data_IF_398840170421
#
_entry.id   IF_398840170421
#
_cell.length_a   1.000
_cell.length_b   1.000
_cell.length_c   1.000
_cell.angle_alpha   90.00
_cell.angle_beta   90.00
_cell.angle_gamma   90.00
#
_symmetry.space_group_name_H-M   'P 1'
#
loop_
_entity.id
_entity.type
_entity.pdbx_description
1 polymer ?
#
# COMPACT_ATOMS: atom_id res chain seq x y z
N UNK A 1 32.35 2.31 25.38
CA UNK A 1 30.99 3.22 25.65
C UNK A 1 30.01 2.62 24.82
N UNK A 2 28.59 1.76 25.07
CA UNK A 2 27.63 1.75 24.25
C UNK A 2 26.73 2.70 24.27
N UNK A 3 26.44 3.31 23.69
CA UNK A 3 25.57 4.54 23.03
C UNK A 3 24.03 4.28 23.00
N UNK A 4 23.18 3.67 24.12
CA UNK A 4 21.67 3.14 24.58
C UNK A 4 20.65 3.48 23.18
N UNK A 5 20.99 4.67 22.17
CA UNK A 5 20.18 4.98 20.89
C UNK A 5 20.64 3.88 20.26
N UNK A 6 21.64 3.54 20.06
CA UNK A 6 21.82 2.29 19.07
C UNK A 6 21.32 1.08 19.53
N UNK A 7 20.43 0.22 18.52
CA UNK A 7 19.72 -1.59 19.05
C UNK A 7 21.31 -2.45 18.42
N UNK A 8 21.62 -2.42 19.69
CA UNK A 8 22.99 -3.66 19.53
C UNK A 8 22.33 -4.89 19.99
N UNK A 9 22.56 -5.19 18.99
CA UNK A 9 21.95 -6.68 18.97
C UNK A 9 23.49 -7.84 19.39
N UNK A 10 23.52 -8.23 20.59
CA UNK A 10 24.40 -9.15 21.45
C UNK A 10 24.28 -10.26 20.82
N UNK A 11 24.96 -11.27 20.20
CA UNK A 11 24.74 -12.34 19.79
C UNK A 11 26.01 -13.17 20.46
N UNK A 12 26.08 -13.72 21.75
CA UNK A 12 26.96 -14.68 23.02
C UNK A 12 26.39 -14.23 24.32
N UNK A 13 27.09 -14.97 25.20
CA UNK A 13 27.43 -14.40 25.99
C UNK A 13 27.90 -12.84 26.52
N UNK A 14 28.01 -11.91 27.25
CA UNK A 14 28.46 -10.89 27.58
C UNK A 14 28.93 -11.09 29.29
N UNK A 15 29.89 -10.68 29.76
CA UNK A 15 30.04 -11.08 30.91
C UNK A 15 30.08 -9.22 31.40
N UNK A 16 29.10 -8.96 32.45
CA UNK A 16 29.89 -7.48 33.26
C UNK A 16 31.41 -7.80 33.96
N UNK A 17 32.21 -6.95 33.61
CA UNK A 17 33.51 -7.09 34.50
C UNK A 17 33.68 -6.48 35.41
N UNK A 18 33.31 -4.58 35.32
CA UNK A 18 33.77 -4.08 36.03
C UNK A 18 32.89 -3.04 36.27
N UNK A 19 32.46 -1.79 37.33
CA UNK A 19 32.11 -1.22 37.80
C UNK A 19 32.85 0.04 38.45
N UNK A 20 33.52 0.73 37.43
CA UNK A 20 34.02 2.09 38.27
C UNK A 20 33.35 3.30 37.95
N UNK A 21 33.21 4.34 38.72
CA UNK A 21 32.44 5.58 38.27
C UNK A 21 31.55 5.77 37.48
N UNK A 22 30.50 5.15 37.55
CA UNK A 22 29.46 4.87 36.82
C UNK A 22 29.50 4.70 35.24
N UNK A 23 30.57 3.80 35.07
CA UNK A 23 31.21 3.10 33.56
C UNK A 23 30.81 1.74 33.79
N UNK A 24 30.41 1.05 32.74
CA UNK A 24 30.51 -0.17 32.55
C UNK A 24 31.71 -0.82 31.79
N UNK A 25 32.54 -1.69 31.88
CA UNK A 25 33.25 -2.30 30.91
C UNK A 25 32.78 -4.04 30.83
N UNK A 26 32.53 -3.84 29.22
CA UNK A 26 31.72 -5.54 28.56
C UNK A 26 32.77 -5.95 28.08
N UNK A 27 33.61 -7.32 28.64
CA UNK A 27 34.30 -7.91 27.94
C UNK A 27 33.39 -8.46 26.90
N UNK A 28 33.48 -9.12 25.49
CA UNK A 28 32.94 -9.85 24.79
C UNK A 28 33.89 -10.89 24.81
N UNK A 29 33.87 -12.03 24.51
CA UNK A 29 34.89 -12.70 23.91
C UNK A 29 35.67 -12.87 22.82
N UNK A 30 36.63 -13.09 22.59
CA UNK A 30 37.03 -12.49 21.11
C UNK A 30 36.51 -13.56 19.88
N UNK A 31 35.83 -14.15 20.38
CA UNK A 31 35.55 -15.35 19.35
C UNK A 31 33.94 -15.27 19.11
N UNK A 32 33.19 -14.09 19.22
CA UNK A 32 31.63 -14.05 19.39
C UNK A 32 31.70 -12.12 18.81
N UNK A 33 32.50 -11.76 18.22
CA UNK A 33 32.45 -10.54 17.80
C UNK A 33 31.06 -10.54 16.75
N UNK A 34 30.48 -9.81 16.91
CA UNK A 34 29.30 -9.01 16.37
C UNK A 34 29.87 -7.98 15.11
N UNK A 35 29.55 -7.88 14.15
CA UNK A 35 29.83 -6.82 13.53
C UNK A 35 29.02 -6.12 13.52
N UNK A 36 28.65 -4.78 14.09
CA UNK A 36 27.25 -3.95 14.12
C UNK A 36 27.82 -2.50 13.04
N UNK A 37 27.20 -3.41 11.75
CA UNK A 37 26.94 -2.18 10.67
C UNK A 37 26.24 -1.62 10.92
N UNK A 38 25.85 -0.10 11.32
CA UNK A 38 24.93 0.32 10.68
C UNK A 38 23.72 0.80 9.70
N UNK A 39 22.62 0.57 9.65
CA UNK A 39 21.73 0.16 8.95
C UNK A 39 21.85 1.51 7.90
N UNK A 40 22.50 1.52 6.53
CA UNK A 40 23.21 1.98 5.61
C UNK A 40 21.47 2.74 5.10
N UNK A 41 21.37 4.14 4.66
CA UNK A 41 20.30 4.52 4.71
C UNK A 41 20.37 4.48 2.31
N UNK A 42 19.52 4.17 2.21
CA UNK A 42 18.90 3.79 0.46
C UNK A 42 18.35 5.02 0.49
N UNK A 43 17.33 5.70 0.48
CA UNK A 43 17.66 7.17 0.06
C UNK A 43 17.17 8.04 1.06
N UNK A 44 17.74 9.10 1.16
CA UNK A 44 17.25 9.99 2.26
C UNK A 44 16.96 11.39 1.78
N UNK A 45 15.93 12.36 1.97
CA UNK A 45 15.62 13.54 1.29
C UNK A 45 15.11 14.54 2.69
N UNK A 46 14.98 15.76 2.59
CA UNK A 46 14.46 16.51 3.44
C UNK A 46 14.48 17.89 3.02
N UNK A 47 13.62 18.63 3.81
CA UNK A 47 13.02 19.91 3.43
C UNK A 47 12.67 20.43 5.12
N UNK A 48 12.68 22.14 4.71
CA UNK A 48 12.33 23.04 6.10
C UNK A 48 10.62 23.02 5.53
N UNK A 49 9.75 23.36 7.22
CA UNK A 49 8.14 23.76 6.91
C UNK A 49 7.97 23.97 8.01
N UNK A 50 7.31 25.25 7.78
CA UNK A 50 6.97 26.31 9.17
C UNK A 50 8.80 26.42 10.08
N UNK A 51 9.69 26.52 9.87
CA UNK A 51 11.13 26.30 10.43
C UNK A 51 11.39 25.23 11.09
N UNK A 52 10.43 24.28 10.83
CA UNK A 52 10.93 22.76 11.17
C UNK A 52 11.70 22.07 9.99
N UNK A 53 13.12 21.64 10.51
CA UNK A 53 13.50 20.66 9.04
C UNK A 53 12.83 19.43 9.31
N UNK A 54 12.49 18.89 8.07
CA UNK A 54 12.07 17.38 8.10
C UNK A 54 12.53 16.67 7.33
N UNK A 55 13.35 15.71 8.17
CA UNK A 55 13.74 14.31 7.67
C UNK A 55 13.42 13.38 7.16
N UNK A 56 13.42 12.70 5.78
CA UNK A 56 12.98 11.35 5.52
C UNK A 56 13.81 10.47 4.85
N UNK A 57 14.31 9.43 6.31
CA UNK A 57 15.58 8.62 5.61
C UNK A 57 14.58 6.68 5.23
N UNK A 58 15.06 6.47 4.67
CA UNK A 58 14.57 4.88 4.36
C UNK A 58 16.16 4.00 4.53
N UNK A 59 15.75 2.70 5.26
CA UNK A 59 16.71 2.63 5.63
C UNK A 59 16.42 0.68 4.98
N UNK A 60 17.28 -0.04 5.00
CA UNK A 60 17.35 -1.50 4.65
C UNK A 60 17.89 -2.63 5.35
N UNK A 61 17.42 -2.80 6.36
CA UNK A 61 18.06 -4.29 7.41
C UNK A 61 17.98 -5.39 6.83
N UNK A 62 17.21 -6.31 7.72
CA UNK A 62 16.31 -6.95 7.94
C UNK A 62 15.26 -6.86 7.40
N UNK A 63 14.41 -5.77 7.32
CA UNK A 63 13.30 -4.74 6.86
C UNK A 63 13.32 -3.80 6.48
N UNK A 64 12.29 -2.99 5.31
CA UNK A 64 12.73 -1.76 5.05
C UNK A 64 11.88 -0.97 5.82
N UNK A 65 12.75 0.19 6.43
CA UNK A 65 11.60 1.29 7.19
C UNK A 65 11.69 2.51 6.08
N UNK A 66 11.18 3.24 6.05
CA UNK A 66 10.94 4.72 6.34
C UNK A 66 10.49 5.44 7.78
N UNK A 67 11.76 6.23 8.38
CA UNK A 67 12.13 7.21 9.76
C UNK A 67 11.29 8.76 8.88
N UNK A 68 10.69 9.20 9.54
CA UNK A 68 10.31 10.25 9.25
C UNK A 68 10.25 11.18 10.77
N UNK A 69 10.90 12.35 10.70
CA UNK A 69 12.29 12.83 11.49
C UNK A 69 11.89 14.81 11.34
N UNK A 70 11.60 15.26 13.00
CA UNK A 70 11.30 16.56 12.53
C UNK A 70 11.90 16.94 14.35
N UNK A 71 11.36 18.34 14.59
CA UNK A 71 12.09 18.63 16.15
C UNK A 71 11.26 18.34 16.81
N UNK A 72 10.03 17.60 16.49
CA UNK A 72 8.94 17.71 17.72
C UNK A 72 8.80 16.13 17.69
N UNK A 73 9.58 14.97 17.11
CA UNK A 73 9.31 13.49 17.20
C UNK A 73 10.27 13.10 15.60
N UNK A 74 9.96 11.77 16.07
CA UNK A 74 10.38 10.83 15.00
C UNK A 74 9.17 9.37 14.68
N UNK A 75 8.44 9.17 13.31
CA UNK A 75 8.06 8.35 13.32
C UNK A 75 8.63 7.33 12.54
N UNK A 76 8.20 6.05 12.73
CA UNK A 76 9.00 4.96 12.00
C UNK A 76 8.09 4.50 11.38
N UNK A 77 7.97 4.05 9.94
CA UNK A 77 7.01 3.13 9.32
C UNK A 77 7.45 1.96 8.63
N UNK A 78 7.17 0.63 8.64
CA UNK A 78 7.61 -0.47 7.71
C UNK A 78 7.03 -0.52 6.60
N UNK A 79 8.10 -0.11 5.38
CA UNK A 79 7.66 -0.44 3.96
C UNK A 79 8.01 -1.58 2.98
N UNK A 80 7.70 -1.95 2.37
CA UNK A 80 8.01 -2.96 1.19
C UNK A 80 9.69 -2.87 0.97
N UNK A 81 9.79 -3.81 0.78
CA UNK A 81 11.60 -3.62 -0.04
C UNK A 81 11.44 -2.95 -1.39
N UNK A 82 11.77 -1.54 -1.65
CA UNK A 82 11.88 -0.92 -3.35
C UNK A 82 13.18 -0.61 -3.57
N UNK A 83 13.21 -1.19 -4.83
CA UNK A 83 13.80 -0.72 -5.66
C UNK A 83 13.70 0.65 -6.33
N UNK A 84 14.78 1.77 -6.29
CA UNK A 84 14.59 2.92 -6.54
C UNK A 84 14.07 4.06 -6.06
N UNK A 85 14.14 3.71 -4.47
CA UNK A 85 13.26 4.57 -4.05
C UNK A 85 13.15 5.58 -4.08
N UNK A 86 11.69 6.62 -4.44
CA UNK A 86 12.05 8.27 -4.17
C UNK A 86 11.28 8.96 -3.12
N UNK A 87 11.78 10.15 -2.43
CA UNK A 87 11.41 10.81 -1.58
C UNK A 87 10.99 12.06 -1.70
N UNK A 88 9.74 12.87 -1.72
CA UNK A 88 9.28 13.95 -2.50
C UNK A 88 8.35 14.72 -1.40
N UNK A 89 8.50 16.43 -1.34
CA UNK A 89 7.84 16.90 -0.32
C UNK A 89 6.90 17.92 -1.10
N UNK A 90 5.48 18.09 -0.79
CA UNK A 90 4.16 18.94 -1.40
C UNK A 90 3.61 19.36 -0.77
N UNK A 91 4.07 20.94 -0.17
CA UNK A 91 2.87 21.78 0.74
C UNK A 91 1.57 21.71 0.17
N UNK A 92 0.79 21.52 1.24
CA UNK A 92 -0.60 21.75 0.64
C UNK A 92 -1.49 22.92 2.15
N UNK A 93 -2.54 23.00 1.77
CA UNK A 93 -3.39 24.34 3.03
C UNK A 93 -3.34 22.90 3.98
N UNK A 94 -2.99 22.33 4.49
CA UNK A 94 -3.55 21.56 5.56
C UNK A 94 -1.76 20.84 6.28
N UNK A 95 -1.03 20.86 5.94
CA UNK A 95 0.12 20.78 5.91
C UNK A 95 1.11 20.04 4.82
N UNK A 96 2.44 19.49 5.47
CA UNK A 96 2.93 18.99 4.15
C UNK A 96 2.83 17.88 3.82
N UNK A 97 2.78 17.38 2.51
CA UNK A 97 2.70 16.06 2.23
C UNK A 97 4.30 15.33 2.02
N UNK A 98 4.17 14.16 2.92
CA UNK A 98 5.37 13.30 2.44
C UNK A 98 5.09 12.32 1.81
N UNK A 99 5.98 12.10 0.75
CA UNK A 99 5.29 11.19 -0.52
C UNK A 99 6.92 10.09 -0.51
N UNK A 100 6.70 8.54 -0.44
CA UNK A 100 7.70 7.64 -0.69
C UNK A 100 7.11 6.72 -1.59
N UNK A 101 8.03 6.62 -3.20
CA UNK A 101 7.28 6.28 -4.62
C UNK A 101 8.45 4.65 -4.70
N UNK A 102 8.36 3.73 -5.12
CA UNK A 102 8.93 3.29 -5.61
C UNK A 102 8.51 1.65 -6.15
N UNK A 103 9.50 0.63 -6.64
CA UNK A 103 8.81 -0.27 -7.00
C UNK A 103 8.98 -1.78 -6.06
N UNK A 104 8.27 -2.47 -5.63
CA UNK A 104 8.41 -3.33 -4.86
C UNK A 104 8.25 -4.77 -5.69
N UNK A 105 7.01 -5.79 -5.39
CA UNK A 105 6.56 -6.58 -6.52
C UNK A 105 6.02 -5.67 -7.32
N UNK A 106 5.02 -4.82 -7.06
CA UNK A 106 4.35 -3.57 -7.90
C UNK A 106 4.81 -2.18 -7.52
N UNK A 107 4.68 -1.24 -7.99
CA UNK A 107 4.35 0.23 -7.66
C UNK A 107 3.61 0.25 -6.58
N UNK A 108 4.51 0.87 -5.62
CA UNK A 108 4.35 1.45 -4.25
C UNK A 108 4.66 3.05 -3.99
N UNK A 109 3.15 3.69 -3.16
CA UNK A 109 3.63 4.69 -2.74
C UNK A 109 2.80 4.90 -1.15
N UNK A 110 3.75 5.48 -0.44
CA UNK A 110 2.93 5.91 0.76
C UNK A 110 3.21 7.25 0.91
N UNK A 111 1.91 7.91 1.45
CA UNK A 111 1.96 9.24 1.63
C UNK A 111 1.18 9.48 3.11
N UNK A 112 2.46 10.52 3.92
CA UNK A 112 2.29 10.72 5.18
C UNK A 112 1.54 12.37 5.18
N UNK A 113 1.42 13.27 5.91
CA UNK A 113 0.78 14.16 6.72
C UNK A 113 1.64 14.85 7.33
N UNK A 114 2.56 15.63 7.63
CA UNK A 114 2.81 16.07 9.22
C UNK A 114 2.30 17.78 8.65
N UNK A 115 1.31 18.12 9.95
CA UNK A 115 1.07 19.34 10.50
C UNK A 115 1.26 19.43 11.97
N UNK A 116 2.43 19.14 12.39
CA UNK A 116 3.25 19.16 13.45
C UNK A 116 3.15 17.77 14.20
N UNK A 117 2.59 16.76 13.50
CA UNK A 117 3.15 15.59 13.40
C UNK A 117 3.10 14.95 12.32
N UNK A 118 3.39 13.62 12.26
CA UNK A 118 3.41 12.27 11.95
C UNK A 118 2.38 11.64 11.47
N UNK A 119 1.21 11.63 10.43
CA UNK A 119 0.22 11.21 10.35
C UNK A 119 0.54 10.47 8.65
N UNK A 120 -0.04 8.88 9.36
CA UNK A 120 -0.12 8.35 7.53
C UNK A 120 -1.59 8.42 7.45
N UNK A 121 -1.88 9.01 6.03
CA UNK A 121 -2.73 9.07 4.52
C UNK A 121 -3.08 7.68 4.20
N UNK A 122 -2.26 7.56 3.16
CA UNK A 122 -2.01 6.56 2.65
C UNK A 122 -1.24 5.61 2.77
N UNK A 123 -1.40 4.11 2.01
CA UNK A 123 -0.45 3.09 1.78
C UNK A 123 -1.02 2.46 0.66
N UNK A 124 -0.25 2.49 -0.54
CA UNK A 124 -1.08 1.34 -1.77
C UNK A 124 -0.03 0.96 -2.66
N UNK A 125 -0.16 0.03 -2.96
CA UNK A 125 0.40 -1.17 -4.05
C UNK A 125 -0.50 -1.44 -5.12
N UNK A 126 -0.14 -1.34 -6.51
CA UNK A 126 -0.66 -1.31 -7.47
C UNK A 126 0.30 -1.91 -8.87
N UNK A 127 -0.17 -2.13 -10.08
CA UNK A 127 0.95 -2.92 -10.69
C UNK A 127 1.22 -1.16 -11.54
N UNK A 128 0.48 0.05 -11.53
CA UNK A 128 0.77 1.11 -11.95
C UNK A 128 0.02 1.97 -10.88
N UNK A 129 0.93 3.67 -10.13
CA UNK A 129 0.46 3.88 -9.77
C UNK A 129 1.36 5.78 -9.90
N UNK A 130 0.32 6.51 -9.72
CA UNK A 130 0.72 8.01 -9.92
C UNK A 130 0.28 8.98 -8.64
N UNK A 131 1.22 9.55 -8.47
CA UNK A 131 1.10 10.72 -7.15
C UNK A 131 0.99 12.03 -8.10
N UNK A 132 0.02 12.83 -7.52
CA UNK A 132 -0.26 14.55 -7.57
C UNK A 132 -0.42 15.11 -6.71
N UNK A 133 -0.31 16.18 -6.62
CA UNK A 133 -0.80 17.09 -5.17
C UNK A 133 -2.36 16.98 -4.82
N UNK A 134 -3.17 16.49 -6.28
CA UNK A 134 -4.79 16.27 -5.85
C UNK A 134 -4.85 15.02 -5.61
N UNK A 135 -3.82 13.97 -5.60
CA UNK A 135 -4.20 12.21 -4.91
C UNK A 135 -3.37 11.30 -5.30
N UNK A 136 -3.22 10.34 -5.43
CA UNK A 136 -2.92 9.42 -5.57
C UNK A 136 -4.19 8.35 -6.84
N UNK A 137 -3.56 8.10 -7.86
CA UNK A 137 -4.05 7.08 -9.32
C UNK A 137 -3.50 5.67 -8.96
N UNK A 138 -4.44 4.67 -8.26
CA UNK A 138 -3.38 3.25 -8.25
C UNK A 138 -4.47 2.77 -9.81
N UNK A 139 -3.33 1.85 -10.46
CA UNK A 139 -4.15 1.04 -11.45
C UNK A 139 -3.80 -0.75 -10.95
N UNK A 140 -4.83 -0.91 -11.52
CA UNK A 140 -4.64 -2.56 -11.63
C UNK A 140 -5.15 -3.58 -12.16
N UNK A 141 -4.22 -4.28 -13.23
CA UNK A 141 -4.95 -4.84 -14.45
C UNK A 141 -5.19 -6.62 -13.38
N UNK A 142 -6.91 -6.34 -13.39
CA UNK A 142 -7.59 -7.77 -13.18
C UNK A 142 -7.21 -8.79 -13.97
N UNK A 143 -6.65 -9.84 -13.43
CA UNK A 143 -6.79 -11.62 -14.06
C UNK A 143 -7.59 -12.05 -14.45
N UNK A 144 -8.84 -10.77 -14.70
CA UNK A 144 -10.37 -11.82 -15.00
C UNK A 144 -10.15 -12.17 -16.57
N UNK A 145 -11.45 -12.63 -16.89
CA UNK A 145 -11.56 -13.49 -18.55
C UNK A 145 -12.07 -11.90 -19.14
N UNK A 146 -12.67 -10.74 -18.66
CA UNK A 146 -13.06 -9.69 -19.21
C UNK A 146 -11.88 -8.82 -19.09
N UNK A 147 -10.63 -9.10 -18.71
CA UNK A 147 -9.47 -8.62 -18.28
C UNK A 147 -10.03 -7.42 -18.15
N UNK A 148 -10.30 -6.67 -17.10
CA UNK A 148 -10.75 -5.78 -16.27
C UNK A 148 -9.79 -4.32 -15.67
N UNK A 149 -9.75 -3.65 -16.00
CA UNK A 149 -8.30 -2.44 -15.21
C UNK A 149 -9.43 -1.94 -14.29
N UNK A 150 -8.94 -2.11 -13.22
CA UNK A 150 -9.14 -1.24 -11.81
C UNK A 150 -8.96 -0.08 -11.62
N UNK A 151 -9.04 1.14 -11.78
CA UNK A 151 -8.52 2.48 -11.28
C UNK A 151 -8.75 2.75 -10.27
N UNK A 152 -8.42 2.86 -9.07
CA UNK A 152 -8.77 3.66 -7.72
C UNK A 152 -8.09 4.85 -7.60
N UNK A 153 -8.89 5.99 -7.24
CA UNK A 153 -8.54 7.49 -7.44
C UNK A 153 -8.70 7.81 -5.72
N UNK A 154 -7.59 8.33 -5.26
CA UNK A 154 -7.99 8.65 -3.82
C UNK A 154 -7.50 9.84 -3.47
N UNK A 155 -8.20 10.58 -3.30
CA UNK A 155 -8.20 12.19 -3.19
C UNK A 155 -7.79 12.81 -1.50
N UNK A 156 -7.04 13.52 -1.30
CA UNK A 156 -7.03 13.90 0.23
C UNK A 156 -7.84 15.12 0.43
N UNK A 157 -8.54 15.51 1.40
CA UNK A 157 -9.28 16.64 2.45
C UNK A 157 -8.66 16.40 4.09
N UNK A 158 -7.43 17.52 4.24
CA UNK A 158 -6.96 17.60 4.85
C UNK A 158 -6.51 15.86 5.53
N UNK A 159 -6.95 15.43 6.82
CA UNK A 159 -6.46 14.06 7.25
C UNK A 159 -7.36 12.85 6.47
N UNK A 160 -8.12 13.55 5.86
CA UNK A 160 -9.11 12.19 4.97
C UNK A 160 -9.13 11.94 3.68
N UNK A 161 -9.06 10.92 4.11
CA UNK A 161 -8.80 9.98 2.42
C UNK A 161 -9.77 9.71 1.64
N UNK A 162 -10.40 10.26 0.05
CA UNK A 162 -11.48 9.93 0.15
C UNK A 162 -10.72 8.94 -1.16
N UNK A 163 -11.50 7.64 -1.46
CA UNK A 163 -11.25 6.46 -2.85
C UNK A 163 -12.85 6.67 -3.84
N UNK A 164 -12.15 6.30 -4.75
CA UNK A 164 -13.12 5.89 -6.17
C UNK A 164 -12.66 4.88 -6.84
N UNK A 165 -13.78 3.92 -6.67
CA UNK A 165 -12.88 2.46 -7.88
C UNK A 165 -13.67 2.84 -9.17
N UNK A 166 -13.22 2.98 -9.99
CA UNK A 166 -13.66 2.66 -11.59
C UNK A 166 -13.14 1.52 -12.34
N UNK A 167 -14.05 0.87 -13.09
CA UNK A 167 -13.10 -0.19 -14.03
C UNK A 167 -13.66 0.16 -15.43
N UNK A 168 -12.45 -0.33 -16.33
CA UNK A 168 -12.64 0.18 -17.88
C UNK A 168 -11.86 -1.20 -18.35
N UNK A 169 -12.00 -1.84 -19.17
CA UNK A 169 -11.68 -2.71 -20.24
C UNK A 169 -10.39 -2.52 -20.88
N UNK A 170 -9.50 -3.58 -21.03
CA UNK A 170 -8.49 -3.39 -22.28
C UNK A 170 -9.41 -3.67 -23.29
N UNK A 171 -9.41 -2.62 -24.51
CA UNK A 171 -9.43 -2.68 -25.81
C UNK A 171 -9.09 -3.98 -26.71
N UNK A 172 -10.17 -4.12 -27.29
CA UNK A 172 -9.22 -5.12 -28.50
C UNK A 172 -9.08 -6.89 -28.53
N UNK A 173 -10.14 -7.26 -27.17
CA UNK A 173 -9.41 -8.68 -27.22
C UNK A 173 -11.06 -9.27 -27.28
N UNK A 174 -11.06 -9.80 -28.57
CA UNK A 174 -12.25 -10.50 -29.43
C UNK A 174 -12.22 -11.97 -28.28
N UNK A 175 -13.14 -12.22 -28.27
CA UNK A 175 -13.56 -13.45 -26.89
C UNK A 175 -14.32 -14.42 -27.90
N UNK A 176 -13.62 -15.79 -27.94
CA UNK A 176 -14.13 -16.85 -28.25
C UNK A 176 -15.81 -17.32 -28.17
N UNK A 177 -16.71 -17.43 -28.72
CA UNK A 177 -18.38 -17.65 -28.54
C UNK A 177 -18.58 -18.43 -27.31
N UNK A 178 -17.85 -19.77 -27.00
CA UNK A 178 -17.88 -20.42 -25.66
C UNK A 178 -17.82 -19.78 -24.64
N UNK A 179 -16.91 -18.27 -24.80
CA UNK A 179 -16.81 -17.52 -23.94
C UNK A 179 -17.76 -15.93 -23.60
N UNK A 180 -18.77 -16.18 -24.23
CA UNK A 180 -19.63 -14.97 -24.51
C UNK A 180 -20.50 -15.26 -23.29
N UNK A 181 -21.57 -16.16 -22.88
CA UNK A 181 -21.98 -16.41 -21.67
C UNK A 181 -21.44 -16.10 -19.99
N UNK A 182 -20.22 -15.87 -20.31
CA UNK A 182 -19.57 -15.67 -18.99
C UNK A 182 -18.68 -14.42 -18.95
N UNK A 183 -19.07 -13.88 -20.12
CA UNK A 183 -18.59 -12.11 -20.28
C UNK A 183 -19.66 -11.66 -20.01
N UNK A 184 -20.92 -12.07 -20.61
CA UNK A 184 -22.31 -11.25 -20.16
C UNK A 184 -22.38 -11.51 -18.90
N UNK A 185 -22.33 -12.45 -18.35
CA UNK A 185 -22.54 -12.76 -16.34
C UNK A 185 -21.53 -11.70 -15.77
N UNK A 186 -19.89 -11.59 -16.33
CA UNK A 186 -19.60 -11.10 -15.44
C UNK A 186 -19.14 -9.38 -15.57
N UNK A 187 -20.15 -9.08 -16.62
CA UNK A 187 -20.63 -7.54 -17.30
C UNK A 187 -21.85 -7.39 -16.60
N UNK A 188 -22.69 -8.03 -16.36
CA UNK A 188 -24.11 -7.74 -15.57
C UNK A 188 -23.15 -7.68 -14.07
N UNK A 189 -22.89 -8.21 -13.71
CA UNK A 189 -22.20 -8.27 -12.29
C UNK A 189 -21.35 -6.96 -11.81
N UNK A 190 -20.29 -6.63 -13.06
CA UNK A 190 -20.07 -5.39 -12.67
C UNK A 190 -20.81 -4.05 -13.41
N UNK A 191 -21.99 -4.64 -13.30
CA UNK A 191 -22.69 -3.41 -13.65
C UNK A 191 -22.86 -2.64 -15.33
N UNK A 192 -21.89 -3.60 -15.80
CA UNK A 192 -22.07 -2.64 -17.01
C UNK A 192 -23.06 -3.36 -18.34
N UNK A 193 -23.57 -2.29 -17.96
CA UNK A 193 -24.96 -2.93 -19.03
C UNK A 193 -24.67 -2.99 -20.27
N UNK A 194 -23.92 -1.99 -21.00
CA UNK A 194 -23.67 -1.91 -22.13
C UNK A 194 -22.82 -2.69 -23.36
N UNK A 195 -21.98 -3.08 -22.32
CA UNK A 195 -20.86 -4.82 -22.46
C UNK A 195 -21.88 -5.62 -22.47
N UNK A 196 -22.48 -5.82 -21.63
CA UNK A 196 -23.75 -7.39 -21.13
C UNK A 196 -24.52 -7.23 -22.80
N UNK A 197 -25.22 -5.76 -22.91
CA UNK A 197 -26.26 -6.08 -23.98
C UNK A 197 -25.28 -6.14 -25.74
N UNK A 198 -24.29 -6.07 -26.01
CA UNK A 198 -23.27 -6.63 -26.65
C UNK A 198 -23.02 -7.80 -26.73
N UNK A 199 -23.27 -8.73 -25.82
CA UNK A 199 -23.27 -10.06 -25.80
C UNK A 199 -24.30 -10.89 -25.90
N UNK A 200 -25.78 -10.25 -26.18
CA UNK A 200 -26.86 -10.78 -26.50
C UNK A 200 -27.27 -10.85 -27.65
N UNK A 201 -27.77 -11.82 -28.38
CA UNK A 201 -28.31 -12.35 -30.00
C UNK A 201 -29.00 -10.48 -30.35
N UNK A 202 -28.89 -10.16 -31.54
CA UNK A 202 -29.79 -8.78 -31.70
C UNK A 202 -31.02 -8.86 -31.92
N UNK A 203 -31.95 -9.96 -31.75
CA UNK A 203 -33.34 -10.26 -31.24
C UNK A 203 -33.47 -10.33 -30.44
N UNK A 204 -32.74 -10.08 -29.40
CA UNK A 204 -33.22 -9.94 -27.48
C UNK A 204 -33.29 -8.35 -27.53
N UNK A 205 -34.48 -7.95 -27.41
CA UNK A 205 -34.58 -6.82 -27.13
C UNK A 205 -34.35 -6.23 -25.36
N UNK A 206 -34.38 -7.22 -24.87
CA UNK A 206 -34.91 -7.28 -23.12
C UNK A 206 -33.53 -5.93 -22.68
N UNK A 207 -33.81 -5.30 -21.81
CA UNK A 207 -32.45 -4.60 -21.24
C UNK A 207 -31.74 -5.77 -20.14
N UNK A 208 -30.65 -5.60 -20.38
CA UNK A 208 -29.90 -6.45 -19.39
C UNK A 208 -29.88 -6.19 -17.91
N UNK A 209 -30.46 -5.02 -17.43
CA UNK A 209 -31.18 -5.12 -16.07
C UNK A 209 -31.87 -5.78 -15.62
N UNK A 210 -33.57 -6.48 -16.21
CA UNK A 210 -33.81 -6.92 -16.60
C UNK A 210 -33.26 -8.45 -15.63
N UNK A 211 -32.28 -9.23 -16.59
CA UNK A 211 -31.29 -10.09 -16.27
C UNK A 211 -30.46 -10.09 -14.72
N UNK A 212 -30.51 -9.08 -13.62
CA UNK A 212 -29.88 -8.81 -12.64
C UNK A 212 -31.07 -10.00 -11.30
N UNK A 213 -32.59 -9.86 -11.93
CA UNK A 213 -33.42 -10.50 -11.00
C UNK A 213 -33.46 -11.95 -11.08
N UNK A 214 -32.79 -12.62 -12.37
CA UNK A 214 -33.05 -13.84 -12.15
C UNK A 214 -31.41 -14.66 -11.43
N UNK A 215 -30.58 -13.41 -11.82
CA UNK A 215 -29.41 -14.06 -10.83
C UNK A 215 -28.95 -13.55 -9.75
N UNK A 216 -30.01 -13.19 -9.04
CA UNK A 216 -29.98 -12.66 -7.45
C UNK A 216 -29.84 -13.89 -6.85
N UNK A 217 -28.81 -14.20 -6.25
CA UNK A 217 -28.69 -15.34 -5.25
C UNK A 217 -30.01 -15.68 -4.00
N UNK A 218 -30.83 -16.32 -4.27
CA UNK A 218 -32.26 -16.84 -3.66
C UNK A 218 -31.79 -16.89 -2.36
N UNK A 219 -32.06 -15.48 -1.16
CA UNK A 219 -31.59 -15.50 -0.11
C UNK A 219 -32.83 -16.43 1.00
N UNK A 220 -33.27 -17.13 0.17
CA UNK A 220 -34.51 -17.74 1.06
C UNK A 220 -34.65 -19.56 0.23
N UNK A 221 -33.95 -20.37 0.70
CA UNK A 221 -34.65 -21.79 1.11
C UNK A 221 -33.57 -21.97 2.24
N UNK A 222 -33.97 -21.61 3.60
CA UNK A 222 -34.24 -22.39 5.14
C UNK A 222 -33.83 -24.38 4.32
N UNK A 223 -33.14 -24.64 4.44
CA UNK A 223 -32.63 -26.16 4.36
C UNK A 223 -33.38 -26.38 5.78
N UNK A 224 -34.92 -26.62 5.67
CA UNK A 224 -35.11 -27.55 6.85
C UNK A 224 -34.65 -28.98 6.61
N UNK A 225 -33.93 -29.43 8.05
CA UNK A 225 -33.47 -30.47 7.96
C UNK A 225 -34.36 -31.65 7.67
N UNK A 226 -34.84 -32.65 7.62
CA UNK A 226 -36.01 -33.41 7.84
C UNK A 226 -35.35 -34.09 9.64
N UNK A 227 -35.99 -33.98 10.22
CA UNK A 227 -35.89 -34.54 11.61
C UNK A 227 -36.01 -35.72 11.56
N UNK A 228 -34.97 -36.67 11.42
CA UNK A 228 -34.86 -38.04 11.88
C UNK A 228 -35.93 -38.48 13.41
N UNK A 229 -36.46 -39.14 13.03
CA UNK A 229 -37.73 -40.20 14.20
C UNK A 229 -37.05 -41.25 14.66
#
# INVERSE_FOLDING_TARGET
>A
VIDVKNTVRVYGSAQLIDWQNGAYDVIIEPQKYFEYAPPVPIAQNSTTYNGDEVVVTIYKDTKTRAIFECSGGVKTVEIPPLSSPKISFSETKEGLLLVISGTAKKQYVLVMLFDGGFRKLLSVEADDVSFSYAGVIATEYLKDMLSRVKTTTYSFSGAAVKSKAEFSYLQDRVYPDELIPYLFLESLAAKDFERATACLAPDIRESPEVFLDYFKPRQDRSYRQPHRS
#
